data_IF_721759020957
#
_entry.id   IF_721759020957
#
_cell.length_a   1.000
_cell.length_b   1.000
_cell.length_c   1.000
_cell.angle_alpha   90.00
_cell.angle_beta   90.00
_cell.angle_gamma   90.00
#
_symmetry.space_group_name_H-M   'P 1'
#
loop_
_entity.id
_entity.type
_entity.pdbx_description
1 polymer ?
#
# COMPACT_ATOMS: atom_id res chain seq x y z
N UNK A 1 22.02 21.34 13.29
CA UNK A 1 21.21 20.15 13.41
C UNK A 1 21.30 19.61 12.42
N UNK A 2 21.17 17.93 12.23
CA UNK A 2 20.97 17.26 11.10
C UNK A 2 20.37 17.38 10.65
N UNK A 3 19.88 16.96 8.63
CA UNK A 3 18.41 17.34 8.54
C UNK A 3 17.52 15.90 8.73
N UNK A 4 16.53 15.75 8.30
CA UNK A 4 15.94 14.55 8.35
C UNK A 4 16.22 13.70 7.72
N UNK A 5 16.48 12.32 7.90
CA UNK A 5 17.03 11.27 7.07
C UNK A 5 16.04 10.61 6.38
N UNK A 6 15.76 10.49 5.38
CA UNK A 6 14.47 9.04 4.80
C UNK A 6 15.23 7.80 4.40
N UNK A 7 15.25 7.20 5.68
CA UNK A 7 15.28 5.56 5.44
C UNK A 7 13.87 4.83 5.30
N UNK A 8 12.77 5.28 5.36
CA UNK A 8 11.77 4.40 5.64
C UNK A 8 10.27 4.78 4.59
N UNK A 9 10.17 3.98 3.63
CA UNK A 9 9.16 4.93 2.52
C UNK A 9 7.79 4.28 3.22
N UNK A 10 6.75 4.35 3.28
CA UNK A 10 5.66 3.57 3.55
C UNK A 10 4.84 4.15 1.79
N UNK A 11 4.96 3.06 1.24
CA UNK A 11 3.53 3.03 0.19
C UNK A 11 2.82 2.15 0.60
N UNK A 12 1.74 2.81 0.04
CA UNK A 12 0.37 2.88 -0.12
C UNK A 12 -0.17 1.97 -0.79
N UNK A 13 -1.22 0.75 -1.14
CA UNK A 13 -1.48 0.48 -2.92
C UNK A 13 -3.01 -0.20 -2.48
N UNK A 14 -4.14 0.26 -3.41
CA UNK A 14 -4.97 -0.07 -3.56
C UNK A 14 -5.00 -1.56 -4.64
N UNK A 15 -4.11 -1.70 -5.15
CA UNK A 15 -3.88 -2.65 -6.14
C UNK A 15 -4.59 -2.71 -7.53
N UNK A 16 -5.00 -1.51 -7.58
CA UNK A 16 -5.95 -1.04 -9.27
C UNK A 16 -5.15 -0.99 -9.78
N UNK A 17 -5.00 -0.80 -11.16
CA UNK A 17 -4.64 -1.10 -12.33
C UNK A 17 -3.81 0.20 -12.58
N UNK A 18 -4.40 1.86 -12.02
CA UNK A 18 -3.67 2.58 -11.78
C UNK A 18 -2.88 3.36 -10.90
N UNK A 19 -2.39 2.12 -10.30
CA UNK A 19 -1.41 2.49 -9.31
C UNK A 19 0.15 2.73 -9.33
N UNK A 20 0.37 2.04 -10.92
CA UNK A 20 1.63 2.28 -11.49
C UNK A 20 2.64 3.39 -11.07
N UNK A 21 2.21 4.24 -11.55
CA UNK A 21 2.52 5.87 -11.28
C UNK A 21 2.89 6.19 -9.96
N UNK A 22 2.56 5.55 -9.20
CA UNK A 22 2.19 5.79 -7.70
C UNK A 22 3.38 4.72 -6.87
N UNK A 23 3.79 3.53 -7.41
CA UNK A 23 4.56 2.72 -7.35
C UNK A 23 5.84 3.20 -7.90
N UNK A 24 5.79 3.58 -9.26
CA UNK A 24 6.96 4.26 -9.84
C UNK A 24 7.86 5.31 -8.87
N UNK A 25 6.92 6.39 -8.26
CA UNK A 25 7.40 7.33 -7.53
C UNK A 25 8.15 7.20 -6.12
N UNK A 26 7.06 5.80 -5.46
CA UNK A 26 7.95 5.29 -4.26
C UNK A 26 9.38 4.87 -4.83
N UNK A 27 9.38 3.94 -5.72
CA UNK A 27 10.70 3.26 -5.84
C UNK A 27 11.78 4.30 -6.53
N UNK A 28 11.39 5.35 -7.04
CA UNK A 28 12.83 6.50 -7.19
C UNK A 28 13.04 7.32 -5.74
N UNK A 29 11.73 7.43 -5.03
CA UNK A 29 12.24 7.69 -3.90
C UNK A 29 13.27 7.35 -2.77
N UNK A 30 12.77 5.97 -2.94
CA UNK A 30 13.81 5.23 -2.09
C UNK A 30 14.98 4.82 -2.78
N UNK A 31 15.42 4.72 -4.21
CA UNK A 31 16.53 4.84 -4.69
C UNK A 31 17.63 6.15 -4.06
N UNK A 32 16.62 7.44 -4.53
CA UNK A 32 17.55 8.52 -4.47
C UNK A 32 18.26 8.81 -3.16
N UNK A 33 16.84 7.87 -1.75
CA UNK A 33 17.84 8.11 -0.71
C UNK A 33 18.35 6.04 0.17
N UNK A 34 18.53 5.70 -1.30
CA UNK A 34 18.84 4.70 -0.31
C UNK A 34 17.91 3.82 0.93
N UNK A 35 16.71 3.88 0.25
CA UNK A 35 15.57 3.76 1.73
C UNK A 35 14.89 2.36 1.71
N UNK A 36 14.66 1.74 2.40
CA UNK A 36 13.65 0.75 2.81
C UNK A 36 12.00 0.91 2.25
N UNK A 37 11.43 0.53 1.38
CA UNK A 37 10.18 0.18 1.29
C UNK A 37 9.06 -0.73 2.02
N UNK A 38 8.51 0.03 3.14
CA UNK A 38 7.31 -0.76 3.31
C UNK A 38 5.98 -1.09 2.40
N UNK A 39 5.39 -2.08 1.58
CA UNK A 39 4.52 -1.62 0.77
C UNK A 39 3.07 -2.10 1.68
N UNK A 40 2.39 -1.19 1.91
CA UNK A 40 1.35 -1.28 2.59
C UNK A 40 -0.10 -1.77 1.56
N UNK A 41 -0.91 -2.60 1.63
CA UNK A 41 -2.06 -2.85 1.27
C UNK A 41 -3.29 -3.22 2.33
N UNK A 42 -4.11 -2.29 2.42
CA UNK A 42 -4.98 -2.00 3.62
C UNK A 42 -6.66 -2.76 3.08
N UNK A 43 -6.82 -3.41 4.12
CA UNK A 43 -8.66 -4.57 3.64
C UNK A 43 -9.19 -3.95 4.44
N UNK A 44 -10.33 -3.16 3.87
CA UNK A 44 -11.42 -2.78 4.74
C UNK A 44 -12.42 -4.17 5.14
N UNK A 45 -12.45 -4.09 6.24
CA UNK A 45 -13.58 -5.09 7.00
C UNK A 45 -14.91 -5.10 6.81
N UNK A 46 -15.37 -6.37 5.85
CA UNK A 46 -17.35 -6.30 6.13
C UNK A 46 -18.33 -5.96 7.08
N UNK A 47 -18.68 -4.46 6.45
CA UNK A 47 -19.60 -3.86 7.85
C UNK A 47 -20.56 -5.51 8.59
N UNK A 48 -20.73 -5.28 9.82
CA UNK A 48 -21.44 -5.82 10.67
C UNK A 48 -22.51 -6.17 10.13
N UNK A 49 -23.79 -6.14 9.29
CA UNK A 49 -24.40 -6.65 8.48
C UNK A 49 -24.03 -7.74 7.44
N UNK A 50 -22.68 -7.94 6.85
CA UNK A 50 -21.93 -8.35 5.73
C UNK A 50 -21.41 -9.56 6.91
N UNK A 51 -20.91 -9.62 7.60
CA UNK A 51 -20.01 -10.39 8.82
C UNK A 51 -21.54 -11.23 9.12
N UNK A 52 -22.79 -10.74 9.87
CA UNK A 52 -23.35 -11.69 10.75
C UNK A 52 -24.31 -12.37 9.13
N UNK A 53 -24.56 -11.87 8.04
CA UNK A 53 -25.13 -13.14 7.08
C UNK A 53 -23.65 -14.04 6.22
N UNK A 54 -22.56 -13.65 6.60
CA UNK A 54 -21.70 -15.36 6.97
C UNK A 54 -21.96 -15.90 7.79
N UNK A 55 -21.59 -15.18 8.72
CA UNK A 55 -21.66 -16.54 10.08
C UNK A 55 -22.87 -16.67 10.31
N UNK A 56 -24.02 -16.79 10.07
CA UNK A 56 -25.28 -17.24 9.79
C UNK A 56 -25.07 -18.66 8.13
N UNK A 57 -24.60 -18.31 7.22
CA UNK A 57 -24.46 -19.37 6.44
C UNK A 57 -23.28 -20.38 6.34
N UNK A 58 -22.20 -19.91 6.88
CA UNK A 58 -20.85 -20.98 6.91
C UNK A 58 -20.50 -21.05 8.44
N UNK A 59 -19.93 -22.44 8.12
CA UNK A 59 -18.98 -22.53 9.65
C UNK A 59 -18.07 -21.42 10.05
N UNK A 60 -17.70 -21.42 11.21
CA UNK A 60 -16.81 -20.44 11.69
C UNK A 60 -15.45 -20.81 11.33
N UNK A 61 -15.17 -22.03 11.32
CA UNK A 61 -13.72 -22.52 10.35
C UNK A 61 -13.84 -21.98 9.11
N UNK A 62 -14.88 -22.35 8.35
CA UNK A 62 -14.85 -21.67 6.80
C UNK A 62 -14.42 -20.48 6.64
N UNK A 63 -15.34 -19.38 7.68
CA UNK A 63 -15.02 -18.23 7.34
C UNK A 63 -13.03 -17.97 7.56
N UNK A 64 -12.75 -18.43 8.64
CA UNK A 64 -11.32 -18.25 9.09
C UNK A 64 -10.24 -18.39 7.85
N UNK A 65 -10.55 -19.75 7.35
CA UNK A 65 -10.25 -20.55 6.44
C UNK A 65 -9.98 -19.24 4.78
N UNK A 66 -10.95 -18.95 4.57
CA UNK A 66 -11.55 -18.07 3.63
C UNK A 66 -10.64 -16.58 3.96
N UNK A 67 -10.26 -16.29 4.84
CA UNK A 67 -9.90 -15.34 5.31
C UNK A 67 -8.91 -15.32 5.26
N UNK A 68 -8.14 -16.35 6.13
CA UNK A 68 -6.85 -16.36 5.44
C UNK A 68 -6.28 -16.75 4.55
N UNK A 69 -6.69 -17.34 3.58
CA UNK A 69 -6.68 -17.82 1.85
C UNK A 69 -6.50 -16.25 1.57
N UNK A 70 -7.62 -15.51 2.00
CA UNK A 70 -7.60 -13.99 0.77
C UNK A 70 -6.26 -13.50 1.44
N UNK A 71 -6.02 -13.16 2.58
CA UNK A 71 -4.49 -12.48 3.01
C UNK A 71 -3.42 -12.63 2.14
N UNK A 72 -3.62 -14.07 1.89
CA UNK A 72 -2.01 -14.88 1.19
C UNK A 72 -2.16 -14.84 -0.24
N UNK A 73 -3.87 -14.53 -0.93
CA UNK A 73 -3.91 -14.34 -2.20
C UNK A 73 -3.42 -12.68 -2.29
N UNK A 74 -3.48 -12.21 -1.73
CA UNK A 74 -3.42 -10.35 -1.58
C UNK A 74 -1.76 -10.57 -1.53
N UNK A 75 -0.87 -11.34 -0.55
CA UNK A 75 -0.04 -11.08 -0.52
C UNK A 75 1.19 -11.34 -2.08
N UNK A 76 0.58 -12.73 -2.42
CA UNK A 76 1.32 -13.15 -4.21
C UNK A 76 1.04 -12.07 -4.41
N UNK A 77 -0.45 -11.12 -5.01
CA UNK A 77 -0.51 -10.23 -5.56
C UNK A 77 0.49 -9.19 -6.05
N UNK A 78 0.93 -8.69 -4.34
CA UNK A 78 1.51 -7.75 -4.10
C UNK A 78 3.38 -8.09 -4.10
N UNK A 79 3.13 -9.29 -4.53
CA UNK A 79 4.93 -9.48 -5.23
C UNK A 79 4.70 -10.04 -6.58
N UNK A 80 3.83 -10.67 -7.04
CA UNK A 80 3.77 -10.62 -8.48
C UNK A 80 3.07 -9.40 -8.95
N UNK A 81 3.14 -8.35 -8.57
CA UNK A 81 3.53 -6.98 -8.95
C UNK A 81 4.57 -6.33 -8.91
N UNK A 82 5.57 -6.41 -7.78
CA UNK A 82 6.61 -6.16 -7.96
C UNK A 82 7.46 -6.50 -9.04
N UNK A 83 7.31 -8.28 -9.12
CA UNK A 83 8.51 -8.85 -10.04
C UNK A 83 8.12 -8.10 -11.05
N UNK A 84 6.87 -8.05 -11.82
CA UNK A 84 6.90 -7.64 -12.92
C UNK A 84 6.94 -6.12 -13.41
N UNK A 85 6.73 -5.12 -12.14
CA UNK A 85 7.72 -3.99 -12.61
C UNK A 85 8.84 -3.81 -12.86
N UNK A 86 9.70 -4.81 -11.77
CA UNK A 86 11.20 -4.95 -11.73
C UNK A 86 11.59 -5.65 -13.07
N UNK A 87 10.99 -6.87 -13.54
CA UNK A 87 11.33 -6.34 -15.22
C UNK A 87 10.77 -6.56 -16.25
N UNK A 88 9.56 -5.40 -16.41
CA UNK A 88 9.35 -4.13 -17.39
C UNK A 88 9.76 -3.03 -17.34
N UNK A 89 10.52 -2.82 -15.89
CA UNK A 89 10.99 -1.09 -15.49
C UNK A 89 11.97 -1.29 -15.34
N UNK A 90 12.81 -2.38 -14.89
CA UNK A 90 14.40 -1.81 -14.68
C UNK A 90 15.37 -3.07 -14.98
N UNK A 91 14.11 -3.79 -15.96
CA UNK A 91 14.87 -4.73 -16.91
C UNK A 91 15.30 -5.87 -16.33
N UNK A 92 15.40 -6.39 -14.83
CA UNK A 92 15.69 -7.63 -14.80
C UNK A 92 14.73 -7.64 -13.44
N UNK A 93 14.74 -9.34 -13.12
CA UNK A 93 13.76 -9.75 -11.85
C UNK A 93 14.71 -9.93 -10.42
N UNK A 94 16.50 -9.58 -10.97
CA UNK A 94 17.37 -9.60 -9.44
C UNK A 94 16.92 -8.29 -9.25
N UNK A 95 16.55 -7.06 -9.82
CA UNK A 95 16.16 -6.06 -8.86
C UNK A 95 15.38 -5.43 -8.01
N UNK A 96 14.56 -6.49 -8.21
CA UNK A 96 13.37 -6.86 -6.31
C UNK A 96 13.89 -7.64 -5.29
N UNK A 97 14.91 -7.68 -5.79
CA UNK A 97 15.90 -8.23 -4.10
C UNK A 97 16.42 -7.01 -4.09
N UNK A 98 17.01 -6.13 -5.01
CA UNK A 98 17.80 -4.95 -4.76
C UNK A 98 16.35 -3.39 -4.00
N UNK A 99 15.03 -3.96 -4.35
CA UNK A 99 14.37 -2.54 -3.84
C UNK A 99 14.41 -2.80 -2.66
N UNK A 100 14.54 -3.59 -2.07
CA UNK A 100 14.61 -3.96 -0.55
C UNK A 100 12.60 -3.49 0.44
N UNK A 101 12.16 -4.55 -0.18
CA UNK A 101 10.24 -4.27 0.01
C UNK A 101 9.93 -4.88 1.04
N UNK A 102 9.06 -4.34 1.93
CA UNK A 102 8.55 -5.13 2.72
C UNK A 102 7.11 -5.21 2.56
N UNK A 103 6.12 -6.38 2.58
CA UNK A 103 4.91 -6.40 1.94
C UNK A 103 4.10 -6.60 3.65
N UNK A 104 3.38 -5.71 3.31
CA UNK A 104 2.58 -5.18 4.98
C UNK A 104 1.03 -5.22 4.27
N UNK A 105 -0.06 -6.48 5.21
CA UNK A 105 -1.25 -6.39 4.76
C UNK A 105 -2.06 -6.12 6.32
N UNK A 106 -2.81 -4.92 6.40
CA UNK A 106 -3.68 -4.02 7.33
C UNK A 106 -4.92 -4.41 7.06
N UNK A 107 -5.86 -4.66 7.89
CA UNK A 107 -7.85 -4.48 8.03
C UNK A 107 -8.06 -3.71 9.05
N UNK A 108 -8.77 -2.50 8.72
CA UNK A 108 -8.80 -1.83 9.10
C UNK A 108 -9.41 -0.19 9.12
N UNK A 109 -9.73 0.52 8.78
CA UNK A 109 -10.06 1.95 7.79
C UNK A 109 -8.90 2.46 7.68
N UNK A 110 -9.12 2.76 6.57
CA UNK A 110 -7.47 3.52 5.36
C UNK A 110 -7.10 3.90 6.04
N UNK A 111 -7.72 5.24 6.68
CA UNK A 111 -6.44 6.29 7.12
C UNK A 111 -5.95 6.28 8.18
N UNK A 112 -6.66 5.22 8.64
CA UNK A 112 -6.39 4.55 10.72
C UNK A 112 -5.12 3.82 10.34
N UNK A 113 -5.20 2.59 9.16
CA UNK A 113 -4.58 1.85 9.24
C UNK A 113 -3.51 2.70 8.58
N UNK A 114 -3.13 2.92 7.64
CA UNK A 114 -2.20 4.04 7.14
C UNK A 114 -1.15 4.96 7.83
N UNK A 115 -1.66 5.17 8.89
CA UNK A 115 -1.46 6.39 9.52
C UNK A 115 -0.79 5.47 10.88
N UNK A 116 -1.12 4.50 11.58
CA UNK A 116 -0.89 3.19 12.20
C UNK A 116 0.29 2.80 11.94
N UNK A 117 0.42 2.29 11.04
CA UNK A 117 1.49 1.23 9.97
C UNK A 117 2.72 2.33 10.15
N UNK A 118 2.75 3.67 9.07
CA UNK A 118 3.61 4.81 9.76
C UNK A 118 4.69 4.93 10.64
N UNK A 119 3.26 4.98 11.90
CA UNK A 119 4.26 4.75 13.04
C UNK A 119 4.94 3.96 13.61
N UNK A 120 4.20 3.05 13.37
CA UNK A 120 4.74 1.73 13.98
C UNK A 120 6.07 1.13 13.26
N UNK A 121 6.01 1.78 12.05
CA UNK A 121 7.42 0.91 11.18
C UNK A 121 8.33 2.27 10.99
N UNK A 122 7.98 3.54 11.48
CA UNK A 122 9.03 4.39 11.75
C UNK A 122 9.32 4.78 10.09
N UNK A 123 8.34 5.35 9.50
CA UNK A 123 8.48 5.77 8.24
C UNK A 123 8.67 6.96 8.25
N UNK A 124 9.82 7.30 7.16
CA UNK A 124 9.85 8.74 7.14
C UNK A 124 9.27 9.70 6.24
N UNK A 125 8.73 9.04 5.21
CA UNK A 125 7.77 9.83 4.16
C UNK A 125 6.54 8.83 3.86
N UNK A 126 5.24 9.36 3.41
CA UNK A 126 4.42 8.39 2.58
C UNK A 126 3.94 8.70 1.79
N UNK A 127 3.85 7.65 0.58
CA UNK A 127 3.83 7.90 -0.24
C UNK A 127 2.39 7.13 -1.13
N UNK A 128 1.43 8.26 -1.44
CA UNK A 128 0.27 7.86 -2.12
C UNK A 128 -0.20 8.31 -3.56
N UNK A 129 -1.08 7.42 -3.90
CA UNK A 129 -1.82 8.26 -4.97
C UNK A 129 -2.70 9.06 -4.35
N UNK A 130 -3.56 10.35 -5.00
CA UNK A 130 -4.33 11.27 -5.20
C UNK A 130 -5.32 11.43 -5.64
N UNK A 131 -6.11 10.12 -6.20
CA UNK A 131 -6.91 9.72 -6.73
C UNK A 131 -7.37 8.43 -5.95
N UNK A 132 -8.32 7.98 -6.23
CA UNK A 132 -9.14 6.94 -5.90
C UNK A 132 -8.96 5.86 -7.24
N UNK A 133 -10.00 4.88 -6.83
CA UNK A 133 -9.54 3.97 -8.18
C UNK A 133 -10.69 4.09 -9.24
N UNK A 134 -11.72 4.86 -8.76
CA UNK A 134 -12.60 5.72 -10.00
C UNK A 134 -11.97 7.26 -10.37
N UNK A 135 -10.96 7.46 -10.00
CA UNK A 135 -10.13 8.43 -10.80
C UNK A 135 -11.37 9.54 -9.94
N UNK A 136 -11.57 9.49 -9.15
CA UNK A 136 -11.80 10.84 -8.31
C UNK A 136 -10.83 11.02 -7.12
N UNK A 137 -10.71 12.59 -6.91
CA UNK A 137 -10.03 12.93 -5.40
C UNK A 137 -9.90 11.77 -4.02
N UNK A 138 -8.96 11.60 -3.76
CA UNK A 138 -9.50 10.46 -2.37
C UNK A 138 -9.41 11.26 -1.32
N UNK A 139 -10.40 10.94 -0.73
CA UNK A 139 -10.98 11.64 0.82
C UNK A 139 -9.86 10.80 1.63
N UNK A 140 -9.03 9.72 1.80
CA UNK A 140 -8.09 8.99 2.64
C UNK A 140 -6.87 9.91 2.26
N UNK A 141 -6.45 9.73 1.25
CA UNK A 141 -5.11 11.23 1.01
C UNK A 141 -4.83 12.54 1.77
N UNK A 142 -6.53 12.90 1.53
CA UNK A 142 -6.64 14.53 2.39
C UNK A 142 -7.03 14.01 3.86
N UNK A 143 -7.39 12.91 4.30
CA UNK A 143 -7.08 12.74 6.02
C UNK A 143 -5.74 12.11 6.31
N UNK A 144 -5.12 11.63 5.43
CA UNK A 144 -3.42 11.23 5.82
C UNK A 144 -2.80 12.17 5.66
N UNK A 145 -2.88 13.27 4.72
CA UNK A 145 -1.77 14.18 4.54
C UNK A 145 -2.29 15.44 6.21
N UNK A 146 -3.75 15.53 6.50
CA UNK A 146 -4.51 16.07 7.64
C UNK A 146 -3.40 15.52 9.02
N UNK A 147 -3.91 14.21 9.33
CA UNK A 147 -2.82 13.73 10.53
C UNK A 147 -1.66 13.23 10.70
N UNK A 148 -1.18 13.24 9.22
CA UNK A 148 0.45 12.65 9.25
C UNK A 148 1.47 13.32 9.98
N UNK A 149 2.38 12.69 10.62
CA UNK A 149 3.92 13.92 11.22
C UNK A 149 4.88 13.35 10.44
N UNK A 150 4.86 12.82 9.03
CA UNK A 150 5.97 13.04 8.22
C UNK A 150 5.24 13.34 6.52
N UNK A 151 6.43 13.78 5.88
CA UNK A 151 6.06 14.15 4.85
C UNK A 151 5.17 13.31 4.26
N UNK A 152 3.84 13.83 3.48
CA UNK A 152 3.30 13.17 2.35
C UNK A 152 3.57 13.12 0.63
N UNK A 153 3.78 12.19 -0.29
CA UNK A 153 3.82 12.21 -1.60
C UNK A 153 2.60 11.79 -2.15
N UNK A 154 2.43 12.87 -2.66
CA UNK A 154 0.35 12.57 -3.36
C UNK A 154 0.30 12.65 -4.94
N UNK A 155 0.49 10.93 -5.30
CA UNK A 155 1.13 11.05 -6.73
C UNK A 155 -0.34 10.89 -7.30
N UNK A 156 -0.51 11.53 -8.77
CA UNK A 156 -1.85 11.85 -9.59
C UNK A 156 -1.59 10.76 -10.61
N UNK A 157 -2.78 10.09 -10.13
CA UNK A 157 -3.39 8.65 -11.14
C UNK A 157 -3.82 8.74 -12.07
N UNK A 158 -4.69 10.00 -12.34
CA UNK A 158 -5.73 10.03 -13.84
C UNK A 158 -5.29 9.70 -14.96
N UNK A 159 -6.34 9.11 -15.42
CA UNK A 159 -5.92 9.12 -17.38
C UNK A 159 -4.78 9.97 -18.16
N UNK A 160 -4.58 11.51 -17.51
CA UNK A 160 -3.06 12.09 -18.17
C UNK A 160 -2.25 11.60 -17.53
N UNK A 161 -1.75 10.63 -16.66
CA UNK A 161 -0.90 10.19 -16.05
C UNK A 161 -0.27 8.93 -15.79
N UNK A 162 -0.74 8.30 -17.36
CA UNK A 162 -0.02 7.03 -17.32
C UNK A 162 1.40 6.61 -16.89
#
# INVERSE_FOLDING_TARGET
MALPEIKTVLYTTSLGKHTRPVFRQAVNLAQQFNAHIVMLHVIEPIGELGHALIQNYLPEDTVKKMHDEGIAQVKEQMKARVAKFCEEELGSLDKALDLDIEHVIVEGNYTDAILHTASKRNADMIVMGSENTFGHHSQTTRQVIKGAKVPVVAVPTGKKFK
#
